data_IF_941961575451
#
_entry.id   IF_941961575451
#
_cell.length_a   1.000
_cell.length_b   1.000
_cell.length_c   1.000
_cell.angle_alpha   90.00
_cell.angle_beta   90.00
_cell.angle_gamma   90.00
#
_symmetry.space_group_name_H-M   'P 1'
#
loop_
_entity.id
_entity.type
_entity.pdbx_description
1 polymer ?
#
# COMPACT_ATOMS: atom_id res chain seq x y z
N UNK A 1 -30.18 20.64 13.14
CA UNK A 1 -29.01 18.96 13.64
C UNK A 1 -28.43 18.84 12.11
N UNK A 2 -29.03 19.28 10.98
CA UNK A 2 -28.45 18.93 10.23
C UNK A 2 -27.44 20.46 9.52
N UNK A 3 -27.70 21.45 9.83
CA UNK A 3 -26.91 22.65 10.03
C UNK A 3 -25.42 22.81 10.70
N UNK A 4 -25.78 22.00 11.82
CA UNK A 4 -24.25 21.96 12.59
C UNK A 4 -23.39 20.94 12.10
N UNK A 5 -24.32 19.54 11.61
CA UNK A 5 -23.67 18.70 11.07
C UNK A 5 -22.73 19.14 9.67
N UNK A 6 -23.07 20.16 8.51
CA UNK A 6 -22.74 20.65 7.66
C UNK A 6 -21.61 21.54 7.88
N UNK A 7 -21.70 22.28 8.84
CA UNK A 7 -20.67 23.05 9.55
C UNK A 7 -19.52 22.10 9.99
N UNK A 8 -19.70 20.79 10.48
CA UNK A 8 -18.60 19.77 10.88
C UNK A 8 -17.89 19.58 9.58
N UNK A 9 -18.22 19.36 8.49
CA UNK A 9 -17.88 18.70 7.64
C UNK A 9 -17.22 19.82 6.34
N UNK A 10 -16.63 21.10 6.53
CA UNK A 10 -16.29 22.19 6.06
C UNK A 10 -14.40 22.09 6.01
N UNK A 11 -13.73 20.72 6.66
CA UNK A 11 -12.80 20.63 6.68
C UNK A 11 -12.17 20.00 7.56
N UNK A 12 -10.71 19.35 7.63
CA UNK A 12 -10.29 18.57 9.00
C UNK A 12 -10.74 19.56 10.46
N UNK A 13 -11.54 18.28 11.38
CA UNK A 13 -11.93 19.58 12.63
C UNK A 13 -10.56 19.73 13.82
N UNK A 14 -10.32 20.59 14.34
CA UNK A 14 -9.54 20.14 15.34
C UNK A 14 -10.03 19.46 16.85
N UNK A 15 -8.98 19.15 17.92
CA UNK A 15 -9.38 18.42 18.87
C UNK A 15 -10.08 18.96 19.96
N UNK A 16 -10.63 20.30 20.24
CA UNK A 16 -11.34 21.58 20.68
C UNK A 16 -12.37 20.87 19.85
N UNK A 17 -12.74 21.12 18.74
CA UNK A 17 -13.86 20.79 17.66
C UNK A 17 -14.96 19.70 17.97
N UNK A 18 -13.40 18.64 18.13
CA UNK A 18 -14.23 17.32 18.19
C UNK A 18 -14.75 16.59 19.57
N UNK A 19 -14.43 17.22 20.43
CA UNK A 19 -14.65 17.28 22.06
C UNK A 19 -15.69 18.25 22.25
N UNK A 20 -15.98 19.37 21.56
CA UNK A 20 -17.18 19.71 21.78
C UNK A 20 -18.12 18.96 21.68
N UNK A 21 -18.16 18.89 20.30
CA UNK A 21 -19.38 18.26 19.31
C UNK A 21 -19.38 16.43 19.67
N UNK A 22 -18.26 16.10 20.54
CA UNK A 22 -18.49 14.42 21.00
C UNK A 22 -19.53 13.74 20.96
N UNK A 23 -20.71 14.19 21.86
CA UNK A 23 -22.12 13.42 22.04
C UNK A 23 -22.73 13.46 21.16
N UNK A 24 -22.52 14.72 20.11
CA UNK A 24 -23.56 14.76 18.78
C UNK A 24 -22.97 13.69 17.71
N UNK A 25 -21.73 13.52 18.03
CA UNK A 25 -20.94 12.33 16.93
C UNK A 25 -21.54 10.67 17.39
N UNK A 26 -21.06 10.84 18.63
CA UNK A 26 -21.54 9.68 18.93
C UNK A 26 -22.77 9.06 18.99
N UNK A 27 -24.21 10.23 18.93
CA UNK A 27 -25.25 9.64 18.82
C UNK A 27 -25.72 9.23 17.66
N UNK A 28 -24.81 9.67 16.55
CA UNK A 28 -25.13 9.65 15.36
C UNK A 28 -25.36 8.05 14.62
N UNK A 29 -26.24 7.79 13.86
CA UNK A 29 -26.56 6.18 13.77
C UNK A 29 -25.48 5.68 12.82
N UNK A 30 -25.28 4.64 12.94
CA UNK A 30 -24.16 3.69 11.78
C UNK A 30 -23.63 4.25 11.06
N UNK A 31 -24.15 4.71 9.57
CA UNK A 31 -24.20 4.87 8.32
C UNK A 31 -23.86 6.20 8.68
N UNK A 32 -24.10 7.36 9.29
CA UNK A 32 -24.13 8.57 9.35
C UNK A 32 -22.79 8.85 9.73
N UNK A 33 -22.18 7.77 10.92
CA UNK A 33 -20.53 7.85 11.45
C UNK A 33 -19.60 7.64 10.58
N UNK A 34 -20.20 6.61 9.94
CA UNK A 34 -19.18 5.98 8.77
C UNK A 34 -19.35 7.01 7.36
N UNK A 35 -20.46 8.10 7.10
CA UNK A 35 -20.03 9.05 6.03
C UNK A 35 -19.67 10.23 6.64
N UNK A 36 -19.86 10.60 7.85
CA UNK A 36 -19.12 11.81 8.36
C UNK A 36 -17.33 11.30 8.46
N UNK A 37 -17.23 10.13 9.08
CA UNK A 37 -16.06 10.08 9.17
C UNK A 37 -15.22 9.99 7.92
N UNK A 38 -15.26 9.20 6.86
CA UNK A 38 -15.19 9.37 5.53
C UNK A 38 -15.00 10.90 5.01
N UNK A 39 -15.51 11.39 4.89
CA UNK A 39 -15.68 12.83 4.75
C UNK A 39 -14.47 13.87 4.57
N UNK A 40 -14.68 13.34 6.50
CA UNK A 40 -13.83 14.03 7.36
C UNK A 40 -12.19 13.63 7.22
N UNK A 41 -11.93 12.07 6.95
CA UNK A 41 -10.67 11.48 6.07
C UNK A 41 -10.35 12.16 4.82
N UNK A 42 -11.39 12.21 3.70
CA UNK A 42 -11.00 12.49 2.58
C UNK A 42 -10.43 13.46 2.49
N UNK A 43 -11.10 14.52 3.46
CA UNK A 43 -10.98 16.11 3.55
C UNK A 43 -9.50 16.66 4.12
N UNK A 44 -8.78 15.60 4.71
CA UNK A 44 -7.56 16.01 5.20
C UNK A 44 -6.25 15.74 4.42
N UNK A 45 -4.94 16.85 4.48
CA UNK A 45 -4.44 16.50 3.20
C UNK A 45 -3.30 15.08 4.03
N UNK A 46 -2.45 14.56 2.75
CA UNK A 46 -2.08 13.70 3.37
C UNK A 46 -0.59 13.74 4.65
N UNK A 47 0.13 15.24 4.25
CA UNK A 47 1.00 16.24 5.13
C UNK A 47 0.33 16.02 6.64
N UNK A 48 -0.80 16.33 6.54
CA UNK A 48 -1.73 16.82 8.11
C UNK A 48 -2.41 15.12 8.43
N UNK A 49 -2.56 14.15 8.08
CA UNK A 49 -3.29 13.15 8.20
C UNK A 49 -2.66 12.71 9.94
N UNK A 50 -0.98 12.59 10.12
CA UNK A 50 -0.92 12.12 11.48
C UNK A 50 -1.18 13.49 12.42
N UNK A 51 -0.88 14.61 12.07
CA UNK A 51 -1.86 16.02 13.31
C UNK A 51 -2.90 15.69 13.40
N UNK A 52 -4.13 15.22 11.91
CA UNK A 52 -5.21 14.94 12.63
C UNK A 52 -5.70 13.63 13.45
N UNK A 53 -4.92 12.72 13.37
CA UNK A 53 -5.40 11.46 13.92
C UNK A 53 -4.62 11.52 15.36
N UNK A 54 -3.98 12.82 15.91
CA UNK A 54 -3.62 13.01 17.14
C UNK A 54 -5.02 13.72 17.65
N UNK A 55 -5.88 14.48 16.76
CA UNK A 55 -6.95 15.25 17.13
C UNK A 55 -7.93 14.23 17.13
N UNK A 56 -8.21 13.31 17.12
CA UNK A 56 -9.27 12.04 17.00
C UNK A 56 -9.30 11.66 18.15
N UNK A 57 -7.75 11.64 19.09
CA UNK A 57 -7.98 10.34 19.92
C UNK A 57 -8.62 11.90 21.25
N UNK A 58 -8.78 12.73 21.28
CA UNK A 58 -9.33 14.03 21.84
C UNK A 58 -11.21 12.96 21.98
N UNK A 59 -11.39 12.24 21.00
CA UNK A 59 -12.83 11.41 21.30
C UNK A 59 -12.89 10.10 21.88
N UNK A 60 -11.63 9.52 22.00
CA UNK A 60 -11.53 8.26 22.75
C UNK A 60 -11.90 8.68 24.22
N UNK A 61 -12.87 7.16 23.96
CA UNK A 61 -13.25 7.34 26.01
C UNK A 61 -13.06 5.89 26.02
N UNK A 62 -12.30 5.59 27.29
CA UNK A 62 -11.88 4.42 27.99
C UNK A 62 -13.32 3.52 28.37
N UNK A 63 -14.58 3.76 28.59
CA UNK A 63 -15.66 3.08 29.64
C UNK A 63 -16.30 3.31 28.56
N UNK A 64 -16.67 3.30 27.70
CA UNK A 64 -17.75 2.74 26.75
C UNK A 64 -17.62 1.58 25.72
N UNK A 65 -18.07 0.63 25.91
CA UNK A 65 -18.45 -0.58 24.96
C UNK A 65 -19.24 -0.83 24.02
N UNK A 66 -19.86 0.93 23.08
CA UNK A 66 -20.84 0.78 22.32
C UNK A 66 -19.65 1.28 21.05
N UNK A 67 -20.44 0.79 19.85
CA UNK A 67 -19.63 1.93 18.48
C UNK A 67 -19.52 3.15 18.53
N UNK A 68 -18.93 3.83 19.22
CA UNK A 68 -18.51 5.19 19.28
C UNK A 68 -18.34 6.00 17.54
N UNK A 69 -18.41 7.19 17.60
CA UNK A 69 -17.66 7.70 16.20
C UNK A 69 -16.37 7.72 16.44
N UNK A 70 -15.21 7.77 18.13
CA UNK A 70 -13.90 7.61 17.96
C UNK A 70 -13.31 6.27 17.23
N UNK A 71 -14.02 5.24 17.40
CA UNK A 71 -13.99 3.83 16.52
C UNK A 71 -14.21 3.68 15.12
N UNK A 72 -15.11 4.43 14.48
CA UNK A 72 -15.17 4.93 13.36
C UNK A 72 -14.46 5.27 12.82
N UNK A 73 -14.40 6.66 13.12
CA UNK A 73 -13.09 8.01 12.74
C UNK A 73 -11.72 6.95 12.15
N UNK A 74 -11.04 6.03 13.95
CA UNK A 74 -9.93 5.32 13.70
C UNK A 74 -9.79 4.62 12.77
N UNK A 75 -10.82 3.32 12.17
CA UNK A 75 -11.25 3.07 11.13
C UNK A 75 -10.96 2.86 10.33
N UNK A 76 -11.39 4.44 9.75
CA UNK A 76 -11.72 5.26 8.54
C UNK A 76 -10.11 5.52 8.46
N UNK A 77 -9.24 6.17 9.15
CA UNK A 77 -7.94 6.62 9.11
C UNK A 77 -6.68 5.57 9.17
N UNK A 78 -7.37 4.06 9.83
CA UNK A 78 -6.17 3.06 9.24
C UNK A 78 -6.66 2.55 7.44
N UNK A 79 -7.80 2.31 7.55
CA UNK A 79 -7.88 2.39 6.13
C UNK A 79 -6.86 3.11 4.99
N UNK A 80 -7.24 4.36 5.10
CA UNK A 80 -6.36 5.64 4.66
C UNK A 80 -5.00 5.39 5.12
N UNK A 81 -4.45 4.85 6.12
CA UNK A 81 -3.14 5.38 6.08
C UNK A 81 -2.71 3.95 5.76
N UNK A 82 -3.24 2.76 5.50
CA UNK A 82 -3.30 1.38 4.71
C UNK A 82 -2.42 1.63 3.58
N UNK A 83 -3.44 2.25 2.63
CA UNK A 83 -3.13 2.53 1.31
C UNK A 83 -2.75 3.17 1.01
N UNK A 84 -2.30 4.48 1.69
CA UNK A 84 -0.69 5.38 1.45
C UNK A 84 0.27 4.61 1.58
N UNK A 85 0.36 3.98 2.54
CA UNK A 85 1.55 3.13 2.94
C UNK A 85 2.19 2.25 1.72
N UNK A 86 1.39 1.71 0.87
CA UNK A 86 1.74 0.83 -0.10
C UNK A 86 2.17 1.90 -1.24
N UNK A 87 2.17 3.08 -1.22
CA UNK A 87 3.01 3.69 -2.23
C UNK A 87 4.15 4.93 -1.26
N UNK A 88 3.96 4.15 -0.25
CA UNK A 88 5.34 4.98 0.70
C UNK A 88 6.73 4.03 0.35
N UNK A 89 7.62 4.63 -0.28
CA UNK A 89 8.47 4.06 -0.95
C UNK A 89 9.51 3.77 0.42
N UNK A 90 9.44 3.87 1.50
CA UNK A 90 10.14 3.24 3.05
C UNK A 90 9.74 1.72 3.35
N UNK A 91 8.29 1.68 2.94
CA UNK A 91 7.66 0.36 3.21
C UNK A 91 8.46 -0.44 1.80
N UNK A 92 9.01 -1.54 2.85
CA UNK A 92 9.66 -2.77 1.71
C UNK A 92 8.74 -3.82 1.22
N UNK A 93 7.64 -4.08 1.98
CA UNK A 93 6.66 -5.11 1.81
C UNK A 93 5.62 -4.76 2.13
N UNK A 94 4.88 -3.82 0.81
CA UNK A 94 3.49 -3.03 0.83
C UNK A 94 2.33 -4.06 0.54
N UNK A 95 2.71 -5.24 -0.16
CA UNK A 95 2.06 -5.70 -0.61
C UNK A 95 1.26 -6.79 0.74
N UNK A 96 2.10 -6.90 2.37
CA UNK A 96 1.14 -7.12 3.49
C UNK A 96 0.63 -6.36 3.70
N UNK A 97 -0.10 -5.41 3.55
CA UNK A 97 -1.11 -4.45 4.15
C UNK A 97 -2.51 -5.06 3.30
N UNK A 98 -2.55 -6.32 2.49
CA UNK A 98 -3.82 -7.13 2.17
C UNK A 98 -3.46 -8.48 2.27
N UNK A 99 -2.01 -8.77 2.44
CA UNK A 99 -2.04 -10.11 2.90
C UNK A 99 -1.54 -10.81 4.59
N UNK A 100 -1.41 -9.94 5.38
CA UNK A 100 -1.01 -9.93 6.25
C UNK A 100 -2.42 -10.36 7.29
N UNK A 101 -1.97 -11.27 8.50
CA UNK A 101 -3.26 -11.94 8.99
C UNK A 101 -4.30 -11.04 10.10
N UNK A 102 -3.80 -9.54 9.74
CA UNK A 102 -4.26 -8.36 10.47
C UNK A 102 -5.27 -7.67 9.40
N UNK A 103 -5.25 -8.25 8.00
CA UNK A 103 -5.71 -7.96 6.97
C UNK A 103 -6.86 -8.19 7.34
N UNK A 104 -8.25 -7.48 7.59
CA UNK A 104 -9.70 -6.95 7.83
C UNK A 104 -10.60 -6.82 6.46
N UNK A 105 -10.98 -8.10 5.34
CA UNK A 105 -11.57 -7.38 4.24
C UNK A 105 -13.16 -6.61 4.56
N UNK A 106 -13.78 -6.90 5.42
CA UNK A 106 -14.80 -6.32 6.06
C UNK A 106 -15.51 -4.85 6.60
N UNK A 107 -13.49 -4.28 7.16
CA UNK A 107 -13.21 -2.82 7.14
C UNK A 107 -13.18 -2.21 6.04
N UNK A 108 -12.59 -3.13 4.78
CA UNK A 108 -12.67 -1.80 3.63
C UNK A 108 -13.99 -1.70 2.83
N UNK A 109 -14.81 -2.68 3.66
CA UNK A 109 -16.07 -2.51 2.66
C UNK A 109 -16.99 -1.39 3.06
N UNK A 110 -16.67 -1.93 4.79
CA UNK A 110 -17.50 -0.68 5.43
C UNK A 110 -17.10 0.61 4.73
N UNK A 111 -15.81 1.25 4.71
CA UNK A 111 -15.50 2.35 4.02
C UNK A 111 -15.14 1.89 2.35
N UNK A 112 -16.31 1.80 1.87
CA UNK A 112 -16.08 1.32 0.15
C UNK A 112 -15.99 2.70 -0.51
N UNK A 113 -16.55 3.51 -0.38
CA UNK A 113 -16.36 5.07 -0.75
C UNK A 113 -15.36 5.67 -0.33
N UNK A 114 -15.07 5.31 0.52
CA UNK A 114 -13.15 6.18 1.09
C UNK A 114 -11.91 5.48 -0.43
N UNK A 115 -12.35 3.99 0.16
CA UNK A 115 -11.43 3.27 -0.61
C UNK A 115 -11.74 3.72 -2.24
N UNK A 116 -12.49 3.55 -2.95
CA UNK A 116 -12.97 4.14 -4.13
C UNK A 116 -12.55 5.43 -4.34
N UNK A 117 -13.12 7.06 -3.50
CA UNK A 117 -12.08 7.93 -3.62
C UNK A 117 -10.73 7.84 -3.55
N UNK A 118 -9.79 7.06 -2.61
CA UNK A 118 -8.56 7.05 -2.79
C UNK A 118 -7.91 6.36 -3.61
N UNK A 119 -8.38 5.25 -3.90
CA UNK A 119 -8.03 4.25 -5.32
C UNK A 119 -8.11 4.81 -7.03
N UNK A 120 -9.38 5.68 -6.84
CA UNK A 120 -9.41 6.23 -8.36
C UNK A 120 -8.59 6.93 -9.33
N UNK A 121 -7.25 7.66 -8.51
CA UNK A 121 -6.48 8.51 -8.83
C UNK A 121 -4.73 8.11 -8.94
N UNK A 122 -4.97 6.91 -8.71
CA UNK A 122 -3.50 6.19 -7.97
C UNK A 122 -3.74 4.78 -8.28
N UNK A 123 -4.35 4.24 -9.10
CA UNK A 123 -4.87 2.77 -9.11
C UNK A 123 -4.05 2.00 -9.53
N UNK A 124 -3.38 2.63 -10.81
CA UNK A 124 -1.94 2.18 -11.82
C UNK A 124 -0.60 2.09 -10.75
N UNK A 125 -0.37 2.91 -10.15
CA UNK A 125 0.31 3.35 -9.52
C UNK A 125 0.55 2.12 -7.79
N UNK A 126 -0.37 1.90 -7.49
CA UNK A 126 -0.74 1.07 -6.48
C UNK A 126 -0.24 -0.31 -7.10
N UNK A 127 -1.50 -0.53 -8.36
CA UNK A 127 -1.44 -2.12 -8.70
C UNK A 127 0.35 -2.21 -8.90
N UNK A 128 1.13 -1.34 -9.88
CA UNK A 128 2.17 -1.47 -10.42
C UNK A 128 3.28 -2.00 -9.19
N UNK A 129 3.30 -0.83 -7.85
CA UNK A 129 3.97 -1.43 -6.72
C UNK A 129 3.59 -2.41 -6.16
N UNK A 130 2.54 -2.83 -5.76
CA UNK A 130 1.91 -4.16 -5.62
C UNK A 130 2.41 -5.28 -6.50
N UNK A 131 2.68 -5.26 -7.95
CA UNK A 131 2.96 -6.48 -8.68
C UNK A 131 4.82 -6.32 -8.45
N UNK A 132 5.21 -5.21 -8.33
CA UNK A 132 7.13 -5.40 -8.56
C UNK A 132 7.00 -6.00 -6.56
N UNK A 133 6.64 -5.78 -5.86
CA UNK A 133 6.79 -6.29 -4.22
C UNK A 133 6.65 -7.62 -3.89
N UNK A 134 5.69 -7.89 -4.18
CA UNK A 134 4.43 -9.22 -4.33
C UNK A 134 5.29 -10.37 -4.69
N UNK A 135 6.15 -11.40 -3.98
CA UNK A 135 6.37 -13.19 -4.10
C UNK A 135 5.16 -13.35 -5.15
N UNK A 136 5.97 -14.15 -5.83
CA UNK A 136 5.11 -14.99 -7.26
C UNK A 136 4.40 -15.67 -6.37
N UNK A 137 4.29 -17.06 -5.43
CA UNK A 137 3.64 -17.62 -5.32
C UNK A 137 2.51 -16.88 -4.30
N UNK A 138 2.49 -15.42 -3.45
CA UNK A 138 1.25 -14.86 -3.13
C UNK A 138 0.42 -13.52 -3.88
N UNK A 139 0.92 -14.13 -5.49
CA UNK A 139 0.07 -13.06 -6.53
C UNK A 139 -1.49 -13.16 -6.31
N UNK A 140 -1.35 -14.71 -6.64
CA UNK A 140 -3.23 -14.83 -6.71
C UNK A 140 -4.05 -14.76 -5.35
N UNK A 141 -3.22 -14.93 -4.16
CA UNK A 141 -3.62 -14.37 -2.78
C UNK A 141 -4.17 -12.73 -3.27
N UNK A 142 -3.42 -11.80 -3.18
CA UNK A 142 -3.00 -10.69 -3.41
C UNK A 142 -4.24 -9.80 -4.42
N UNK A 143 -4.43 -10.78 -5.65
CA UNK A 143 -5.57 -10.22 -6.45
C UNK A 143 -6.70 -10.96 -5.54
N UNK A 144 -7.45 -12.30 -5.46
CA UNK A 144 -7.96 -12.80 -4.73
C UNK A 144 -8.59 -11.51 -2.84
N UNK A 145 -7.65 -11.25 -2.37
CA UNK A 145 -8.04 -10.03 -1.54
C UNK A 145 -8.72 -8.82 -1.83
N UNK A 146 -7.75 -8.35 -2.84
CA UNK A 146 -7.70 -7.21 -3.23
C UNK A 146 -9.52 -6.98 -4.02
N UNK A 147 -9.63 -8.28 -4.81
CA UNK A 147 -11.26 -8.43 -5.56
C UNK A 147 -12.22 -8.50 -4.05
N UNK A 148 -11.81 -9.02 -3.06
CA UNK A 148 -12.75 -9.12 -2.13
C UNK A 148 -12.83 -8.07 -1.21
N UNK A 149 -11.63 -6.90 -0.84
CA UNK A 149 -12.00 -5.38 -0.58
C UNK A 149 -12.60 -4.58 -1.22
N UNK A 150 -12.29 -4.46 -2.99
CA UNK A 150 -12.47 -3.69 -3.29
C UNK A 150 -13.64 -3.54 -4.41
N UNK A 151 -14.02 -4.80 -4.84
CA UNK A 151 -14.66 -5.21 -5.73
C UNK A 151 -13.53 -5.82 -7.04
N UNK A 152 -14.57 -6.63 -7.97
CA UNK A 152 -13.56 -7.37 -9.22
C UNK A 152 -14.01 -6.24 -9.95
N UNK A 153 -14.60 -5.23 -10.13
CA UNK A 153 -14.34 -4.20 -11.31
C UNK A 153 -14.00 -2.82 -10.68
N UNK A 154 -13.46 -3.15 -9.31
CA UNK A 154 -12.74 -1.85 -9.18
C UNK A 154 -11.10 -1.46 -9.72
N UNK A 155 -10.96 0.06 -10.23
CA UNK A 155 -9.91 0.07 -10.54
C UNK A 155 -8.47 -0.50 -10.54
N UNK A 156 -8.14 -0.71 -9.44
CA UNK A 156 -7.03 -1.11 -8.47
C UNK A 156 -6.72 -2.90 -8.68
N UNK A 157 -8.30 -3.57 -8.86
CA UNK A 157 -8.64 -4.54 -9.22
C UNK A 157 -8.10 -5.10 -10.91
N UNK A 158 -8.52 -4.60 -11.49
CA UNK A 158 -8.09 -4.22 -12.79
C UNK A 158 -6.60 -4.03 -13.12
N UNK A 159 -5.91 -2.74 -12.66
CA UNK A 159 -4.74 -2.54 -12.73
C UNK A 159 -3.90 -3.84 -12.35
N UNK A 160 -4.23 -4.40 -11.24
CA UNK A 160 -3.05 -5.54 -10.61
C UNK A 160 -3.22 -6.72 -11.45
N UNK A 161 -4.18 -7.17 -12.22
CA UNK A 161 -3.48 -7.90 -13.33
C UNK A 161 -2.90 -7.77 -14.12
N UNK A 162 -2.80 -6.65 -14.41
CA UNK A 162 -2.00 -6.03 -16.25
C UNK A 162 -0.92 -5.94 -15.77
N UNK A 163 -0.78 -5.36 -14.48
CA UNK A 163 0.74 -5.12 -13.84
C UNK A 163 1.52 -6.08 -13.69
N UNK A 164 0.65 -7.62 -12.89
CA UNK A 164 1.23 -8.88 -12.53
C UNK A 164 1.63 -9.83 -14.20
N UNK A 165 0.76 -9.29 -15.13
CA UNK A 165 1.49 -9.86 -16.57
C UNK A 165 2.44 -9.16 -17.10
N UNK A 166 2.96 -7.78 -17.18
CA UNK A 166 3.64 -7.26 -17.54
C UNK A 166 4.86 -7.33 -16.79
N UNK A 167 4.87 -7.72 -15.61
CA UNK A 167 6.16 -8.68 -14.94
C UNK A 167 6.87 -9.82 -15.81
N UNK A 168 5.93 -10.56 -15.97
CA UNK A 168 6.10 -11.90 -16.59
C UNK A 168 6.85 -12.13 -17.61
N UNK A 169 6.36 -10.65 -18.50
CA UNK A 169 6.98 -10.42 -20.17
C UNK A 169 8.07 -9.68 -20.18
N UNK A 170 8.66 -9.13 -19.19
CA UNK A 170 9.66 -8.17 -18.51
C UNK A 170 10.94 -9.29 -18.18
N UNK A 171 11.76 -9.69 -19.12
CA UNK A 171 13.30 -10.70 -18.50
C UNK A 171 13.69 -10.19 -17.76
N UNK A 172 14.02 -10.63 -16.48
CA UNK A 172 14.53 -10.33 -15.65
C UNK A 172 16.04 -10.00 -16.01
N UNK A 173 16.47 -8.59 -16.31
CA UNK A 173 18.16 -8.59 -17.01
C UNK A 173 19.20 -8.83 -14.98
N UNK A 174 19.23 -9.91 -15.29
CA UNK A 174 20.09 -10.66 -13.81
C UNK A 174 21.25 -9.64 -13.63
N UNK A 175 21.14 -8.51 -12.98
CA UNK A 175 22.85 -8.06 -12.69
C UNK A 175 23.54 -8.56 -12.15
N UNK A 176 23.52 -9.70 -12.61
CA UNK A 176 24.80 -10.79 -12.15
C UNK A 176 25.22 -11.50 -12.88
N UNK A 177 26.09 -10.99 -13.72
CA UNK A 177 27.33 -11.40 -14.97
C UNK A 177 28.27 -10.36 -15.26
N UNK A 178 28.52 -9.30 -13.99
CA UNK A 178 29.78 -8.84 -14.09
C UNK A 178 30.78 -8.97 -12.75
N UNK A 179 32.00 -9.60 -13.42
CA UNK A 179 33.16 -10.47 -12.48
C UNK A 179 32.83 -11.68 -12.61
N UNK A 180 33.26 -12.48 -13.61
CA UNK A 180 34.38 -13.06 -13.48
C UNK A 180 34.72 -13.95 -14.86
N UNK A 181 35.58 -13.33 -15.40
CA UNK A 181 36.27 -14.05 -16.38
C UNK A 181 37.56 -12.97 -16.30
N UNK A 182 38.56 -13.58 -15.77
CA UNK A 182 39.77 -13.34 -15.73
C UNK A 182 40.62 -14.64 -16.36
N UNK A 183 40.82 -14.70 -17.37
CA UNK A 183 41.60 -16.26 -17.76
C UNK A 183 42.12 -15.11 -19.19
N UNK A 184 44.12 -15.08 -18.58
CA UNK A 184 44.46 -14.61 -19.20
C UNK A 184 45.03 -15.44 -20.20
N UNK A 185 44.67 -15.01 -21.67
CA UNK A 185 45.60 -15.28 -22.96
C UNK A 185 46.80 -14.94 -23.00
N UNK A 186 48.09 -15.84 -22.86
CA UNK A 186 49.42 -15.82 -23.68
C UNK A 186 49.17 -17.19 -24.75
N UNK A 187 48.95 -17.34 -25.44
CA UNK A 187 49.27 -18.46 -26.02
C UNK A 187 49.81 -17.95 -27.42
N UNK A 188 51.64 -17.91 -27.09
CA UNK A 188 52.29 -17.91 -28.19
C UNK A 188 52.89 -19.38 -28.66
N UNK A 189 52.45 -19.75 -30.24
CA UNK A 189 52.48 -20.35 -30.82
C UNK A 189 54.49 -20.32 -31.06
N UNK A 190 54.89 -21.86 -30.84
CA UNK A 190 56.41 -21.93 -31.76
C UNK A 190 55.98 -22.95 -33.40
N UNK A 191 56.97 -22.59 -34.23
CA UNK A 191 57.21 -24.09 -34.68
C UNK A 191 58.64 -24.21 -34.75
N UNK A 192 58.39 -25.76 -34.87
CA UNK A 192 59.85 -26.66 -35.52
C UNK A 192 60.80 -26.66 -35.31
N UNK A 193 62.24 -27.67 -34.78
CA UNK A 193 62.37 -28.35 -35.63
C UNK A 193 63.18 -28.22 -37.13
N UNK A 194 64.57 -28.68 -36.92
CA UNK A 194 65.89 -29.43 -37.49
C UNK A 194 67.30 -28.84 -36.44
N UNK A 195 68.03 -29.41 -36.81
CA UNK A 195 68.82 -30.29 -36.56
C UNK A 195 70.11 -30.67 -35.83
N UNK A 196 70.23 -31.97 -35.56
CA UNK A 196 71.40 -32.88 -35.52
C UNK A 196 72.36 -32.28 -34.60
N UNK A 197 73.07 -33.50 -33.85
CA UNK A 197 74.52 -33.64 -33.93
C UNK A 197 75.38 -32.68 -32.72
N UNK A 198 76.08 -32.90 -31.43
CA UNK A 198 76.73 -34.93 -31.36
C UNK A 198 77.20 -34.62 -30.01
N UNK A 199 76.85 -35.61 -29.07
CA UNK A 199 77.83 -36.96 -29.11
C UNK A 199 79.10 -36.24 -28.25
N UNK A 200 79.25 -37.70 -26.98
CA UNK A 200 80.38 -37.73 -25.86
C UNK A 200 80.29 -36.58 -24.30
N UNK A 201 79.79 -37.31 -23.07
CA UNK A 201 80.61 -38.89 -22.59
C UNK A 201 81.36 -37.89 -21.50
#
# INVERSE_FOLDING_TARGET
MQEKLEALLRGPLTSEELTENRLLLDALPSREKIDIATQMVLSVASESLRAFNYDVEALRHPEKNEETFHETISQALEVRQRLESILDLRNRHPHRQLLAPEFNVDLYIKFSFLCISLIAEQAEKLAARLAETTPFEHKSELARNINLAFGERSPLALAINEAMLARTSSPTRTRQAIFSNSTVAAEQQPPSFSEASQFRA
#
